data_IF_490081321878
#
_entry.id   IF_490081321878
#
_cell.length_a   1.000
_cell.length_b   1.000
_cell.length_c   1.000
_cell.angle_alpha   90.00
_cell.angle_beta   90.00
_cell.angle_gamma   90.00
#
_symmetry.space_group_name_H-M   'P 1'
#
loop_
_entity.id
_entity.type
_entity.pdbx_description
1 polymer ?
#
# COMPACT_ATOMS: atom_id res chain seq x y z
N UNK A 1 -40.26 -30.45 -78.61
CA UNK A 1 -41.46 -30.19 -79.30
C UNK A 1 -42.45 -30.01 -78.09
N UNK A 2 -42.61 -28.59 -77.21
CA UNK A 2 -43.65 -27.76 -77.45
C UNK A 2 -44.75 -27.98 -76.80
N UNK A 3 -45.58 -27.27 -76.18
CA UNK A 3 -45.87 -26.05 -76.14
C UNK A 3 -46.39 -25.97 -74.83
N UNK A 4 -46.63 -24.28 -74.61
CA UNK A 4 -47.02 -23.49 -73.21
C UNK A 4 -48.20 -23.17 -73.36
N UNK A 5 -49.22 -23.12 -71.98
CA UNK A 5 -50.47 -22.11 -71.31
C UNK A 5 -51.26 -22.87 -71.14
N UNK A 6 -52.01 -22.07 -70.16
CA UNK A 6 -52.09 -21.52 -68.71
C UNK A 6 -53.25 -21.44 -68.07
N UNK A 7 -53.59 -21.26 -67.05
CA UNK A 7 -55.11 -20.79 -66.17
C UNK A 7 -55.10 -21.67 -65.22
N UNK A 8 -54.98 -21.32 -63.93
CA UNK A 8 -54.92 -20.05 -63.13
C UNK A 8 -56.55 -19.66 -63.37
N UNK A 9 -57.08 -19.68 -61.95
CA UNK A 9 -58.45 -19.09 -61.39
C UNK A 9 -59.56 -20.03 -60.67
N UNK A 10 -59.07 -20.45 -59.60
CA UNK A 10 -60.50 -20.26 -58.48
C UNK A 10 -59.89 -20.80 -57.08
N UNK A 11 -58.77 -21.11 -56.84
CA UNK A 11 -59.18 -21.59 -55.21
C UNK A 11 -58.55 -20.67 -54.42
N UNK A 12 -58.00 -19.30 -54.15
CA UNK A 12 -57.11 -19.17 -53.37
C UNK A 12 -58.19 -18.21 -52.84
N UNK A 13 -58.90 -17.54 -53.27
CA UNK A 13 -60.09 -16.49 -52.34
C UNK A 13 -60.53 -16.60 -50.71
N UNK A 14 -60.60 -17.67 -50.05
CA UNK A 14 -60.70 -17.77 -48.66
C UNK A 14 -59.89 -17.58 -47.58
N UNK A 15 -58.72 -17.24 -47.90
CA UNK A 15 -57.63 -17.63 -46.75
C UNK A 15 -57.14 -16.29 -46.08
N UNK A 16 -57.69 -15.05 -46.69
CA UNK A 16 -56.77 -13.73 -46.33
C UNK A 16 -58.12 -12.93 -45.65
N UNK A 17 -59.18 -13.39 -45.10
CA UNK A 17 -59.79 -12.99 -43.94
C UNK A 17 -59.90 -13.02 -42.39
N UNK A 18 -58.93 -13.87 -42.08
CA UNK A 18 -59.06 -13.94 -40.50
C UNK A 18 -57.69 -13.55 -39.72
N UNK A 19 -56.80 -13.07 -40.60
CA UNK A 19 -55.21 -12.65 -39.92
C UNK A 19 -54.93 -11.04 -39.71
N UNK A 20 -56.00 -10.37 -40.36
CA UNK A 20 -55.70 -8.91 -40.13
C UNK A 20 -56.11 -8.57 -38.64
N UNK A 21 -56.51 -8.24 -37.95
CA UNK A 21 -57.00 -7.95 -36.52
C UNK A 21 -56.04 -7.75 -35.47
N UNK A 22 -54.99 -9.27 -35.66
CA UNK A 22 -54.58 -9.39 -34.47
C UNK A 22 -52.62 -8.82 -34.73
N UNK A 23 -52.30 -8.06 -35.79
CA UNK A 23 -51.32 -7.83 -36.06
C UNK A 23 -51.73 -6.14 -35.75
N UNK A 24 -52.55 -5.40 -35.88
CA UNK A 24 -52.72 -4.54 -35.75
C UNK A 24 -52.37 -3.23 -33.95
N UNK A 25 -52.75 -4.56 -33.14
CA UNK A 25 -52.58 -4.17 -31.33
C UNK A 25 -50.71 -4.51 -30.75
N UNK A 26 -50.12 -5.27 -31.31
CA UNK A 26 -48.72 -5.37 -31.19
C UNK A 26 -47.95 -4.15 -31.96
N UNK A 27 -48.22 -3.54 -32.83
CA UNK A 27 -47.26 -1.97 -32.87
C UNK A 27 -48.16 -0.85 -32.41
N UNK A 28 -48.80 -1.02 -31.45
CA UNK A 28 -49.12 0.20 -30.93
C UNK A 28 -48.17 0.45 -29.36
N UNK A 29 -47.42 -0.80 -29.32
CA UNK A 29 -46.92 -0.50 -27.86
C UNK A 29 -45.56 0.13 -27.94
N UNK A 30 -45.39 1.22 -27.94
CA UNK A 30 -44.57 2.48 -28.01
C UNK A 30 -43.10 1.76 -27.48
N UNK A 31 -41.89 2.06 -28.23
CA UNK A 31 -40.83 1.43 -27.69
C UNK A 31 -39.91 1.76 -26.58
N UNK A 32 -40.51 3.37 -26.70
CA UNK A 32 -39.75 4.29 -25.96
C UNK A 32 -40.20 4.17 -24.67
N UNK A 33 -40.93 3.40 -24.29
CA UNK A 33 -41.86 3.19 -22.79
C UNK A 33 -41.35 2.01 -22.13
N UNK A 34 -40.74 0.98 -23.02
CA UNK A 34 -40.11 -0.24 -22.56
C UNK A 34 -38.88 -0.07 -22.39
N UNK A 35 -38.30 0.41 -23.14
CA UNK A 35 -36.63 1.30 -23.11
C UNK A 35 -36.71 1.67 -21.72
N UNK A 36 -37.31 2.57 -21.59
CA UNK A 36 -37.29 3.66 -19.87
C UNK A 36 -37.66 2.92 -18.69
N UNK A 37 -38.62 1.76 -18.88
CA UNK A 37 -39.04 1.13 -18.16
C UNK A 37 -38.02 -0.10 -17.50
N UNK A 38 -37.12 -0.69 -19.13
CA UNK A 38 -36.11 -1.63 -18.28
C UNK A 38 -35.03 -0.51 -17.92
N UNK A 39 -34.91 0.49 -18.31
CA UNK A 39 -33.28 1.21 -17.65
C UNK A 39 -33.98 1.95 -16.30
N UNK A 40 -35.20 2.19 -15.97
CA UNK A 40 -35.45 2.38 -14.79
C UNK A 40 -35.17 1.33 -13.45
N UNK A 41 -35.74 -0.06 -14.08
CA UNK A 41 -35.75 -1.10 -12.88
C UNK A 41 -33.77 -1.60 -13.25
N UNK A 42 -32.97 -1.46 -14.51
CA UNK A 42 -31.69 -1.63 -13.97
C UNK A 42 -31.23 -0.20 -13.14
N UNK A 43 -31.33 0.63 -13.60
CA UNK A 43 -30.79 1.70 -12.17
C UNK A 43 -31.30 1.79 -10.90
N UNK A 44 -32.62 1.17 -10.70
CA UNK A 44 -33.17 0.87 -9.56
C UNK A 44 -32.19 -0.46 -8.49
N UNK A 45 -32.00 -1.40 -9.11
CA UNK A 45 -31.18 -2.70 -9.29
C UNK A 45 -29.08 -2.20 -8.85
N UNK A 46 -28.99 -1.09 -9.54
CA UNK A 46 -28.29 -0.63 -9.12
C UNK A 46 -27.79 0.02 -8.17
N UNK A 47 -28.66 0.83 -7.90
CA UNK A 47 -28.96 1.63 -6.32
C UNK A 47 -28.89 0.83 -5.08
N UNK A 48 -29.77 -0.29 -5.62
CA UNK A 48 -29.85 -1.55 -4.37
C UNK A 48 -28.53 -2.28 -3.98
N UNK A 49 -27.66 -2.66 -5.12
CA UNK A 49 -26.58 -2.94 -5.12
C UNK A 49 -25.37 -2.18 -4.52
N UNK A 50 -25.29 -1.11 -4.88
CA UNK A 50 -24.71 -0.06 -4.06
C UNK A 50 -24.78 0.61 -2.97
N UNK A 51 -26.19 0.14 -2.04
CA UNK A 51 -26.63 0.63 -1.03
C UNK A 51 -26.20 -0.96 -0.67
N UNK A 52 -26.38 -1.82 -0.74
CA UNK A 52 -26.29 -3.27 -0.07
C UNK A 52 -24.23 -3.21 -0.18
N UNK A 53 -23.74 -3.21 -1.10
CA UNK A 53 -22.36 -2.97 -0.87
C UNK A 53 -21.70 -1.94 0.61
N UNK A 54 -22.54 -0.45 0.46
CA UNK A 54 -22.18 -0.10 1.39
C UNK A 54 -22.71 -0.29 3.14
N UNK A 55 -23.68 -1.09 3.09
CA UNK A 55 -24.60 -1.76 4.38
C UNK A 55 -23.12 -2.66 4.57
N UNK A 56 -22.81 -3.50 3.92
CA UNK A 56 -21.51 -4.34 4.02
C UNK A 56 -20.05 -4.14 4.88
N UNK A 57 -19.59 -2.41 4.01
CA UNK A 57 -18.44 -1.70 5.01
C UNK A 57 -18.34 -1.35 6.12
N UNK A 58 -19.61 -1.59 7.10
CA UNK A 58 -19.59 -1.22 8.35
C UNK A 58 -20.38 -2.39 9.37
N UNK A 59 -19.09 -2.36 10.07
CA UNK A 59 -19.06 -3.66 11.47
C UNK A 59 -19.24 -5.11 11.16
N UNK A 60 -17.36 -5.50 10.90
CA UNK A 60 -16.97 -6.58 11.75
C UNK A 60 -16.88 -6.34 13.01
N UNK A 61 -17.48 -6.13 13.96
CA UNK A 61 -17.22 -6.31 15.20
C UNK A 61 -16.70 -7.70 15.49
N UNK A 62 -15.64 -8.15 16.20
CA UNK A 62 -15.05 -9.06 16.46
C UNK A 62 -16.16 -9.89 17.23
N UNK A 63 -16.45 -10.80 17.10
CA UNK A 63 -17.58 -11.74 17.75
C UNK A 63 -16.83 -12.06 19.45
N UNK A 64 -17.17 -10.93 20.51
CA UNK A 64 -16.75 -11.69 21.50
C UNK A 64 -17.77 -12.34 22.31
N UNK A 65 -17.35 -14.33 22.53
CA UNK A 65 -18.43 -14.96 23.40
C UNK A 65 -18.77 -14.36 24.19
N UNK A 66 -20.18 -14.04 24.82
CA UNK A 66 -20.77 -13.88 25.76
C UNK A 66 -20.46 -14.47 26.84
N UNK A 67 -20.01 -14.53 28.08
CA UNK A 67 -19.42 -15.55 29.17
C UNK A 67 -17.81 -15.03 29.40
N UNK A 68 -17.32 -14.76 28.84
CA UNK A 68 -15.25 -13.94 29.36
C UNK A 68 -16.14 -12.56 29.86
N UNK A 69 -16.23 -12.61 31.51
CA UNK A 69 -15.77 -10.97 31.80
C UNK A 69 -14.32 -10.93 31.79
N UNK A 70 -14.28 -9.65 30.86
CA UNK A 70 -12.94 -9.52 30.95
C UNK A 70 -12.48 -9.76 32.22
N UNK A 71 -11.53 -10.23 32.78
CA UNK A 71 -10.61 -10.04 34.08
C UNK A 71 -10.40 -8.64 33.73
N UNK A 72 -10.36 -8.04 34.63
CA UNK A 72 -10.46 -5.88 34.22
C UNK A 72 -8.96 -5.51 33.04
N UNK A 73 -9.38 -4.69 32.17
CA UNK A 73 -8.14 -4.30 31.71
C UNK A 73 -6.64 -4.47 31.89
N UNK A 74 -5.68 -5.06 31.23
CA UNK A 74 -4.33 -5.30 32.10
C UNK A 74 -3.53 -4.16 32.53
N UNK A 75 -3.41 -3.93 33.98
CA UNK A 75 -2.94 -2.70 34.39
C UNK A 75 -1.37 -2.08 34.31
N UNK A 76 -0.59 -3.41 34.27
CA UNK A 76 1.10 -3.41 34.06
C UNK A 76 1.44 -3.93 32.31
N UNK A 77 2.59 -3.80 32.52
CA UNK A 77 3.16 -4.14 30.84
C UNK A 77 3.54 -5.73 31.00
N UNK A 78 3.62 -6.37 32.31
CA UNK A 78 4.05 -7.61 32.24
C UNK A 78 2.81 -8.34 32.08
N UNK A 79 1.09 -7.57 32.43
CA UNK A 79 0.05 -8.85 32.31
C UNK A 79 -0.34 -8.45 30.62
N UNK A 80 0.05 -7.26 30.15
CA UNK A 80 -0.13 -6.91 28.52
C UNK A 80 0.67 -8.29 27.55
N UNK A 81 1.92 -8.13 28.23
CA UNK A 81 2.57 -9.11 27.49
C UNK A 81 2.36 -10.31 27.79
N UNK A 82 2.32 -11.06 28.90
CA UNK A 82 1.78 -12.10 29.33
C UNK A 82 0.67 -12.64 28.59
N UNK A 83 -0.72 -11.71 28.15
CA UNK A 83 -1.82 -11.39 27.40
C UNK A 83 -2.03 -11.95 25.81
N UNK A 84 -0.32 -11.07 25.44
CA UNK A 84 -0.52 -11.37 24.01
C UNK A 84 0.65 -11.23 23.80
N UNK A 85 1.58 -11.81 24.04
CA UNK A 85 3.03 -11.69 23.73
C UNK A 85 3.66 -13.04 24.00
N UNK A 86 3.35 -13.84 24.95
CA UNK A 86 4.34 -14.88 25.40
C UNK A 86 3.84 -16.33 24.94
N UNK A 87 2.63 -16.34 24.15
CA UNK A 87 2.41 -17.17 23.66
C UNK A 87 3.25 -17.70 22.43
N UNK A 88 4.06 -16.17 21.69
CA UNK A 88 4.81 -16.65 20.94
C UNK A 88 6.26 -16.49 21.20
N UNK A 89 6.45 -15.37 22.69
CA UNK A 89 8.13 -14.66 22.90
C UNK A 89 8.41 -15.38 24.34
N UNK A 90 7.28 -16.62 25.05
CA UNK A 90 7.18 -17.23 26.23
C UNK A 90 7.31 -15.90 27.19
N UNK A 91 7.10 -16.80 28.56
CA UNK A 91 6.62 -15.74 29.69
C UNK A 91 7.95 -15.14 29.99
N UNK A 92 9.13 -14.97 29.79
CA UNK A 92 10.11 -14.45 30.24
C UNK A 92 11.13 -13.97 28.85
N UNK A 93 10.30 -14.10 27.70
CA UNK A 93 11.35 -13.70 26.28
C UNK A 93 12.29 -14.67 25.90
N UNK A 94 12.11 -15.88 26.20
CA UNK A 94 13.42 -16.97 25.86
C UNK A 94 12.50 -17.38 24.64
N UNK A 95 11.63 -17.09 24.11
CA UNK A 95 11.47 -17.44 22.65
C UNK A 95 10.25 -18.73 22.64
N UNK A 96 9.60 -19.36 21.87
CA UNK A 96 8.84 -20.70 21.23
C UNK A 96 9.04 -21.15 20.24
N UNK A 97 8.32 -22.33 19.52
CA UNK A 97 8.47 -22.63 18.46
C UNK A 97 7.71 -21.65 17.61
N UNK A 98 6.97 -20.89 18.02
CA UNK A 98 5.82 -19.90 17.35
C UNK A 98 6.41 -18.13 17.21
N UNK A 99 7.79 -18.31 17.54
CA UNK A 99 8.65 -16.92 17.71
C UNK A 99 9.46 -16.90 18.49
N UNK A 100 10.20 -15.94 17.88
CA UNK A 100 12.07 -15.79 18.36
C UNK A 100 11.71 -15.66 19.66
N UNK A 101 13.32 -15.75 20.25
CA UNK A 101 13.59 -15.41 21.56
C UNK A 101 14.00 -13.95 21.38
N UNK A 102 13.81 -13.04 22.66
CA UNK A 102 13.55 -11.78 22.58
C UNK A 102 14.86 -11.34 23.57
N UNK A 103 15.15 -11.98 24.76
CA UNK A 103 16.65 -12.04 25.25
C UNK A 103 17.56 -12.42 24.72
N UNK A 104 18.81 -11.40 24.59
CA UNK A 104 19.86 -11.41 23.91
C UNK A 104 20.38 -10.27 23.07
N UNK A 105 19.57 -9.41 22.93
CA UNK A 105 19.31 -8.22 21.92
C UNK A 105 19.21 -7.01 22.54
N UNK A 106 21.06 -6.32 22.54
CA UNK A 106 20.85 -5.15 23.51
C UNK A 106 20.34 -3.42 23.21
N UNK A 107 19.22 -3.88 21.81
CA UNK A 107 18.37 -2.44 21.64
C UNK A 107 17.20 -3.16 21.81
N UNK A 108 16.54 -4.43 22.73
CA UNK A 108 15.89 -4.52 22.32
C UNK A 108 14.49 -3.63 22.94
N UNK A 109 14.28 -2.60 23.82
CA UNK A 109 13.85 -1.64 23.89
C UNK A 109 12.94 -1.17 22.44
N UNK A 110 13.97 -0.43 22.12
CA UNK A 110 13.95 0.06 20.84
C UNK A 110 13.52 -0.71 19.52
N UNK A 111 13.84 -1.90 19.80
CA UNK A 111 13.23 -2.79 18.62
C UNK A 111 11.87 -2.97 18.97
N UNK A 112 11.65 -3.36 20.12
CA UNK A 112 10.13 -3.41 21.05
C UNK A 112 9.38 -2.19 20.62
N UNK A 113 9.57 -1.08 20.66
CA UNK A 113 9.25 0.25 20.64
C UNK A 113 8.58 0.18 19.39
N UNK A 114 9.64 0.34 18.42
CA UNK A 114 9.49 0.43 16.56
C UNK A 114 8.42 -0.67 16.51
N UNK A 115 8.74 -1.82 16.49
CA UNK A 115 7.72 -2.93 16.11
C UNK A 115 6.33 -2.50 16.34
N UNK A 116 6.35 -1.90 17.64
CA UNK A 116 4.74 -1.72 18.10
C UNK A 116 3.84 -0.79 17.79
N UNK A 117 4.91 0.61 17.41
CA UNK A 117 4.65 1.47 17.31
C UNK A 117 4.17 1.12 15.62
N UNK A 118 4.53 0.99 14.72
CA UNK A 118 4.41 1.06 13.51
C UNK A 118 3.58 -0.39 13.67
N UNK A 119 2.87 -1.05 14.07
CA UNK A 119 2.13 -1.85 13.91
C UNK A 119 2.18 -3.52 12.87
N UNK A 120 3.50 -3.18 13.05
CA UNK A 120 4.50 -4.45 12.68
C UNK A 120 4.06 -5.88 13.55
N UNK A 121 3.95 -5.47 15.09
CA UNK A 121 3.52 -6.25 16.01
C UNK A 121 2.79 -5.92 16.87
N UNK A 122 1.66 -6.45 17.52
CA UNK A 122 1.49 -8.25 17.17
C UNK A 122 1.05 -8.84 15.70
N UNK A 123 1.09 -9.63 15.05
CA UNK A 123 0.70 -10.68 14.02
C UNK A 123 0.24 -11.64 14.83
N UNK A 124 -0.69 -11.95 14.06
CA UNK A 124 -2.14 -13.23 14.47
C UNK A 124 -1.66 -14.34 14.37
N UNK A 125 -1.07 -14.78 12.98
CA UNK A 125 -0.48 -16.20 13.08
C UNK A 125 1.01 -16.21 12.81
N UNK A 126 2.06 -16.84 13.52
CA UNK A 126 3.12 -17.39 13.56
C UNK A 126 4.12 -17.25 12.13
N UNK A 127 2.86 -17.90 11.09
CA UNK A 127 3.47 -17.69 9.61
C UNK A 127 3.15 -16.51 8.81
N UNK A 128 2.84 -15.50 8.96
CA UNK A 128 2.32 -14.18 8.69
C UNK A 128 3.48 -13.61 8.64
N UNK A 129 3.73 -13.03 7.31
CA UNK A 129 4.36 -11.87 7.19
C UNK A 129 4.40 -10.47 7.90
N UNK A 130 5.42 -10.34 8.51
CA UNK A 130 5.46 -8.97 9.36
C UNK A 130 5.19 -7.72 7.92
N UNK A 131 4.21 -6.99 8.65
CA UNK A 131 3.63 -5.73 7.56
C UNK A 131 3.66 -4.78 8.26
N UNK A 132 3.86 -3.11 7.75
CA UNK A 132 3.48 -1.47 8.28
C UNK A 132 2.50 -1.72 8.55
N UNK A 133 1.66 -1.34 9.76
CA UNK A 133 -0.24 -1.46 9.98
C UNK A 133 -0.69 -0.25 11.07
N UNK A 134 -1.51 0.03 11.19
CA UNK A 134 -1.93 0.84 12.40
C UNK A 134 -1.24 0.02 13.77
N UNK A 135 -1.15 1.05 14.35
CA UNK A 135 -0.48 0.19 15.95
C UNK A 135 -1.66 -0.41 16.70
N UNK A 136 -1.47 -1.71 17.35
CA UNK A 136 -2.10 -2.24 18.01
C UNK A 136 -2.79 -1.71 19.36
N UNK A 137 -1.77 -0.81 20.17
CA UNK A 137 -1.69 -0.40 21.34
C UNK A 137 -1.58 0.90 21.37
N UNK A 138 -2.54 1.83 21.87
CA UNK A 138 -2.20 2.93 22.54
C UNK A 138 -0.59 2.97 22.83
N UNK A 139 -0.04 4.53 22.75
CA UNK A 139 1.29 4.81 23.18
C UNK A 139 1.48 4.59 24.66
N UNK A 140 0.41 5.18 25.56
CA UNK A 140 1.15 4.47 26.79
C UNK A 140 0.64 3.28 27.14
N UNK A 141 -0.09 2.28 26.52
CA UNK A 141 -0.05 0.96 26.94
C UNK A 141 1.74 0.06 25.82
N UNK A 142 2.00 0.48 24.83
CA UNK A 142 3.24 0.49 24.24
C UNK A 142 4.60 0.72 25.41
N UNK A 143 4.46 1.60 25.99
CA UNK A 143 5.57 2.01 26.93
C UNK A 143 5.59 1.17 28.00
N UNK A 144 4.51 0.42 28.58
CA UNK A 144 4.66 -0.13 29.63
C UNK A 144 5.06 -1.47 29.18
N UNK A 145 4.72 -2.19 28.19
CA UNK A 145 4.83 -3.71 27.67
C UNK A 145 6.87 -3.02 27.27
N UNK A 146 7.16 -2.53 26.54
CA UNK A 146 8.63 -1.52 26.48
C UNK A 146 9.79 -1.77 27.95
N UNK A 147 8.91 -1.32 28.72
CA UNK A 147 9.61 -0.95 30.27
C UNK A 147 9.59 -2.47 30.54
N UNK A 148 8.50 -3.02 30.71
CA UNK A 148 8.55 -4.51 31.09
C UNK A 148 9.78 -5.88 29.87
N UNK A 149 9.44 -5.77 28.72
CA UNK A 149 10.12 -6.32 27.87
C UNK A 149 11.62 -5.61 28.34
N UNK A 150 12.15 -4.67 28.64
CA UNK A 150 13.12 -4.06 28.94
C UNK A 150 13.96 -4.71 29.85
N UNK A 151 12.91 -5.16 30.84
CA UNK A 151 13.76 -6.00 32.14
C UNK A 151 14.29 -7.35 31.71
N UNK A 152 13.60 -8.49 30.24
CA UNK A 152 14.60 -9.39 29.79
C UNK A 152 16.23 -9.56 30.06
N UNK A 153 16.88 -8.14 29.38
CA UNK A 153 18.17 -7.89 29.27
C UNK A 153 18.85 -6.86 30.01
N UNK A 154 19.37 -7.66 31.02
CA UNK A 154 20.09 -6.38 32.53
C UNK A 154 21.10 -5.71 31.19
N UNK A 155 20.79 -4.49 31.38
CA UNK A 155 21.38 -3.64 30.78
C UNK A 155 21.23 -3.24 29.55
N UNK A 156 19.66 -3.80 28.77
CA UNK A 156 19.59 -2.86 27.75
C UNK A 156 19.49 -1.33 27.55
N UNK A 157 19.75 -1.03 26.58
CA UNK A 157 20.12 0.59 26.33
C UNK A 157 18.40 1.40 26.35
N UNK A 158 18.55 2.47 27.13
CA UNK A 158 17.10 3.08 27.06
C UNK A 158 16.82 3.64 25.56
N UNK A 159 15.76 3.72 25.16
CA UNK A 159 15.23 4.25 23.62
C UNK A 159 16.03 5.75 23.63
N UNK A 160 16.41 5.32 22.14
CA UNK A 160 16.86 7.14 21.65
C UNK A 160 15.96 7.96 21.96
N UNK A 161 16.24 9.06 22.19
CA UNK A 161 15.55 10.68 22.40
C UNK A 161 16.54 11.25 21.33
N UNK A 162 15.90 11.19 20.19
CA UNK A 162 16.24 12.30 19.19
C UNK A 162 15.96 13.70 19.14
N UNK A 163 17.37 14.32 19.28
CA UNK A 163 17.26 15.98 19.04
C UNK A 163 17.65 16.61 18.00
N UNK A 164 16.20 17.25 17.13
CA UNK A 164 16.44 17.54 15.87
C UNK A 164 17.47 19.37 16.08
N UNK A 165 17.51 19.57 16.92
CA UNK A 165 18.13 20.82 17.32
C UNK A 165 19.78 20.62 17.24
N UNK A 166 19.97 19.48 17.80
CA UNK A 166 21.65 19.13 17.76
C UNK A 166 22.12 18.59 16.61
N UNK A 167 21.48 18.51 15.41
CA UNK A 167 21.46 17.73 13.93
C UNK A 167 22.33 18.62 12.90
N UNK A 168 23.22 18.27 12.57
CA UNK A 168 24.24 19.21 11.42
C UNK A 168 23.48 18.45 10.04
N UNK A 169 22.54 19.10 8.99
CA UNK A 169 22.28 18.83 7.91
C UNK A 169 22.85 18.47 6.89
N UNK A 170 24.38 19.62 6.73
CA UNK A 170 25.20 18.69 6.06
C UNK A 170 26.00 17.26 6.35
N UNK A 171 26.21 16.85 8.07
CA UNK A 171 26.76 15.57 8.24
C UNK A 171 25.56 14.62 8.00
N UNK A 172 24.48 14.86 8.02
CA UNK A 172 23.77 13.98 7.92
C UNK A 172 23.35 13.66 6.29
N UNK A 173 23.70 14.32 5.88
CA UNK A 173 23.45 14.28 4.16
C UNK A 173 24.95 13.25 3.79
N UNK A 174 26.26 13.15 4.10
CA UNK A 174 27.23 12.80 4.10
C UNK A 174 27.11 11.24 4.90
N UNK A 175 26.72 10.96 5.76
CA UNK A 175 26.42 10.60 6.60
C UNK A 175 24.87 9.24 5.87
N UNK A 176 24.09 9.86 5.41
CA UNK A 176 23.14 9.14 5.08
C UNK A 176 23.81 8.58 3.32
N UNK A 177 24.04 9.25 2.55
CA UNK A 177 24.47 9.17 1.24
C UNK A 177 25.46 7.63 1.21
N UNK A 178 26.62 7.89 2.54
CA UNK A 178 27.50 6.81 2.55
C UNK A 178 27.04 5.37 3.71
N UNK A 179 25.96 5.60 4.08
CA UNK A 179 25.42 4.15 4.78
C UNK A 179 24.08 3.73 4.43
N UNK A 180 23.10 4.63 4.20
CA UNK A 180 21.40 4.25 3.94
C UNK A 180 20.88 4.42 2.76
N UNK A 181 21.70 5.66 1.77
CA UNK A 181 21.15 5.41 0.45
C UNK A 181 21.07 4.28 -0.63
N UNK A 182 21.99 3.56 -0.54
CA UNK A 182 22.40 2.09 -0.98
C UNK A 182 20.89 1.37 -0.68
N UNK A 183 20.77 1.72 0.31
CA UNK A 183 19.15 1.03 0.55
C UNK A 183 17.88 1.66 0.22
N UNK A 184 17.79 2.65 1.01
CA UNK A 184 16.25 3.85 1.13
C UNK A 184 16.14 4.51 0.11
N UNK A 185 17.05 4.48 -1.09
CA UNK A 185 17.69 5.36 -2.15
C UNK A 185 18.27 6.66 -1.64
N UNK A 186 18.97 7.38 -2.50
CA UNK A 186 19.60 8.72 -2.09
C UNK A 186 18.12 10.28 -1.71
N UNK A 187 17.18 9.39 -2.49
CA UNK A 187 16.05 10.87 -1.75
C UNK A 187 15.17 9.75 -0.83
N UNK A 188 15.77 8.52 0.13
CA UNK A 188 14.69 8.35 0.86
C UNK A 188 13.70 7.45 0.59
N UNK A 189 12.95 6.88 -0.53
CA UNK A 189 12.00 6.87 -1.17
C UNK A 189 11.70 5.33 -0.74
N UNK A 190 12.71 4.71 -0.70
CA UNK A 190 13.12 3.16 -0.52
C UNK A 190 13.60 2.45 -1.77
N UNK A 191 13.11 0.80 -1.72
CA UNK A 191 13.70 0.30 -2.92
C UNK A 191 13.39 -1.20 -2.45
N UNK A 192 13.75 -2.14 -3.74
CA UNK A 192 13.07 -3.26 -3.81
C UNK A 192 14.88 -3.92 -4.23
N UNK A 193 14.96 -5.09 -3.10
CA UNK A 193 16.13 -6.15 -3.30
C UNK A 193 15.89 -7.41 -4.16
N UNK A 194 16.14 -7.60 -5.00
CA UNK A 194 15.96 -9.06 -5.62
C UNK A 194 15.68 -9.99 -5.11
N UNK A 195 16.80 -10.24 -4.13
CA UNK A 195 16.66 -11.32 -2.62
C UNK A 195 15.96 -11.47 -1.78
N UNK A 196 15.28 -11.92 -1.60
CA UNK A 196 14.45 -12.28 -0.14
C UNK A 196 12.92 -12.77 -0.70
N UNK A 197 12.55 -13.74 0.63
CA UNK A 197 11.06 -13.57 0.76
C UNK A 197 10.35 -13.01 0.51
N UNK A 198 8.91 -13.04 -0.21
CA UNK A 198 8.15 -12.29 -0.43
C UNK A 198 7.25 -11.22 0.66
N UNK A 199 7.47 -10.17 0.73
CA UNK A 199 6.74 -9.40 1.22
C UNK A 199 5.07 -8.53 1.02
N UNK A 200 4.57 -9.28 -0.36
CA UNK A 200 3.26 -8.61 0.00
C UNK A 200 2.67 -10.15 -1.04
N UNK A 201 1.18 -9.93 -0.71
CA UNK A 201 0.71 -11.09 -0.77
C UNK A 201 -0.32 -10.84 -2.49
N UNK A 202 0.23 -9.30 -2.76
CA UNK A 202 -0.63 -8.79 -3.81
C UNK A 202 0.19 -9.09 -5.35
N UNK A 203 1.18 -9.74 -5.31
CA UNK A 203 2.20 -10.06 -6.30
C UNK A 203 3.48 -11.00 -5.87
N UNK A 204 3.43 -12.46 -6.88
CA UNK A 204 4.01 -13.02 -6.87
C UNK A 204 5.55 -12.90 -7.04
N UNK A 205 6.04 -12.01 -6.22
CA UNK A 205 7.48 -11.29 -6.36
C UNK A 205 8.23 -11.66 -5.48
N UNK A 206 9.04 -12.66 -5.21
CA UNK A 206 9.90 -12.67 -4.21
C UNK A 206 10.93 -11.45 -4.44
N UNK A 207 11.21 -11.13 -3.29
CA UNK A 207 12.42 -9.30 -3.35
C UNK A 207 11.98 -9.07 -1.44
N UNK A 208 12.69 -8.25 -0.78
CA UNK A 208 12.91 -7.12 0.48
C UNK A 208 12.35 -6.31 -0.15
N UNK A 209 11.26 -5.75 0.12
CA UNK A 209 10.88 -4.60 0.14
C UNK A 209 11.56 -3.03 1.33
N UNK A 210 12.46 -2.32 0.78
CA UNK A 210 13.24 -1.39 1.84
C UNK A 210 12.17 -0.32 1.85
N UNK A 211 11.55 -0.37 3.23
CA UNK A 211 10.37 0.66 3.14
C UNK A 211 11.03 2.04 2.93
N UNK A 212 10.24 3.03 2.21
CA UNK A 212 10.50 4.52 2.31
C UNK A 212 10.50 5.07 3.87
N UNK A 213 11.37 6.27 4.06
CA UNK A 213 11.49 6.75 5.27
C UNK A 213 10.79 8.26 5.38
N UNK A 214 10.45 8.72 4.24
CA UNK A 214 9.94 9.99 4.49
C UNK A 214 8.63 10.19 5.09
N UNK A 215 8.05 9.41 6.12
CA UNK A 215 6.43 8.62 6.32
C UNK A 215 6.89 8.82 7.74
N UNK A 216 7.91 8.37 7.92
CA UNK A 216 8.68 7.81 9.45
C UNK A 216 8.74 9.18 10.75
N UNK A 217 8.48 8.56 12.05
CA UNK A 217 8.58 9.62 12.89
C UNK A 217 10.34 9.82 13.47
N UNK A 218 10.83 10.85 13.54
CA UNK A 218 11.91 11.08 14.32
C UNK A 218 12.53 9.66 15.10
N UNK A 219 11.41 9.34 16.14
CA UNK A 219 11.67 8.15 17.27
C UNK A 219 11.45 6.97 16.29
N UNK A 220 10.86 6.93 15.31
CA UNK A 220 11.34 5.99 14.54
C UNK A 220 12.55 5.02 13.77
N UNK A 221 12.88 6.69 13.29
CA UNK A 221 14.03 6.39 12.53
C UNK A 221 15.73 5.96 13.39
N UNK A 222 15.18 7.03 14.90
CA UNK A 222 16.26 6.92 15.86
C UNK A 222 16.48 5.08 16.28
N UNK A 223 15.24 4.83 16.70
CA UNK A 223 14.99 3.29 17.09
C UNK A 223 15.49 2.42 15.60
N UNK A 224 15.08 2.73 14.54
CA UNK A 224 15.12 1.78 13.40
C UNK A 224 16.96 1.50 12.90
N UNK A 225 17.84 2.98 13.20
CA UNK A 225 18.75 2.54 13.42
C UNK A 225 19.65 1.84 14.59
N UNK A 226 19.33 2.40 15.59
CA UNK A 226 19.69 1.12 17.13
C UNK A 226 19.16 0.07 17.18
N UNK A 227 18.58 -0.73 16.44
CA UNK A 227 18.03 -1.88 16.93
C UNK A 227 17.97 -2.38 15.44
N UNK A 228 17.98 -2.46 14.37
CA UNK A 228 18.17 -2.81 12.92
C UNK A 228 17.22 -3.92 12.33
N UNK A 229 16.17 -2.99 12.51
CA UNK A 229 14.92 -3.93 11.71
C UNK A 229 14.75 -5.01 10.98
N UNK A 230 14.86 -6.20 10.61
CA UNK A 230 14.90 -7.13 9.51
C UNK A 230 16.26 -7.30 9.26
N UNK A 231 16.72 -6.82 7.91
CA UNK A 231 17.86 -7.41 7.18
C UNK A 231 18.71 -5.26 7.44
N UNK A 232 18.35 -4.40 7.86
CA UNK A 232 19.29 -3.27 8.10
C UNK A 232 20.22 -3.72 9.39
N UNK A 233 21.01 -3.27 9.02
CA UNK A 233 22.33 -3.04 9.86
C UNK A 233 22.06 -2.37 11.35
N UNK A 234 22.58 -3.13 12.09
CA UNK A 234 22.28 -2.23 13.63
C UNK A 234 23.55 -1.06 13.44
N UNK A 235 23.07 0.46 13.99
CA UNK A 235 24.39 1.04 14.20
C UNK A 235 23.91 1.47 15.64
N UNK A 236 24.81 0.81 16.37
CA UNK A 236 25.85 1.15 17.76
C UNK A 236 26.08 2.64 18.10
N UNK A 237 26.09 2.88 19.39
CA UNK A 237 26.83 4.34 19.33
C UNK A 237 28.33 4.61 19.07
N UNK A 238 29.12 3.13 19.06
CA UNK A 238 30.23 3.59 19.02
C UNK A 238 30.88 3.58 17.20
N UNK A 239 29.61 3.44 16.38
CA UNK A 239 29.40 3.38 15.01
C UNK A 239 28.46 5.01 14.86
N UNK A 240 27.64 5.23 15.41
CA UNK A 240 26.88 6.25 14.95
C UNK A 240 26.59 6.86 16.35
N UNK A 241 27.42 8.09 16.81
CA UNK A 241 27.27 8.70 18.00
C UNK A 241 25.59 9.30 17.83
N UNK A 242 25.00 9.61 18.90
CA UNK A 242 23.99 10.32 19.30
C UNK A 242 23.53 11.63 18.51
N UNK A 243 24.72 12.51 17.97
CA UNK A 243 24.40 13.76 17.54
C UNK A 243 24.89 13.40 15.85
N UNK A 244 25.27 12.21 15.59
CA UNK A 244 25.31 11.99 14.40
C UNK A 244 23.77 10.94 13.63
N UNK A 245 23.08 10.27 14.82
CA UNK A 245 21.72 9.90 14.40
C UNK A 245 20.64 11.70 14.78
N UNK A 246 20.97 12.38 15.08
CA UNK A 246 20.12 13.52 15.20
C UNK A 246 20.64 14.27 13.44
N UNK A 247 21.94 14.34 13.41
CA UNK A 247 21.84 14.40 12.24
C UNK A 247 21.84 13.98 10.52
N UNK A 248 21.25 12.84 10.77
CA UNK A 248 20.98 11.62 9.75
C UNK A 248 19.35 11.95 9.96
N UNK A 249 18.69 11.72 10.77
CA UNK A 249 17.22 11.64 10.86
C UNK A 249 16.92 13.52 10.67
N UNK A 250 17.93 14.89 10.77
CA UNK A 250 17.74 15.90 10.46
C UNK A 250 17.55 16.23 9.28
N UNK A 251 18.11 15.38 8.28
CA UNK A 251 18.90 15.08 7.08
C UNK A 251 17.16 14.68 5.78
N UNK A 252 16.95 13.65 6.18
CA UNK A 252 15.90 12.52 6.05
C UNK A 252 14.46 13.65 6.35
N UNK A 253 14.96 14.23 6.93
CA UNK A 253 13.00 15.12 7.61
C UNK A 253 13.45 16.64 6.54
N UNK A 254 14.51 16.72 6.16
CA UNK A 254 14.83 17.79 5.23
C UNK A 254 14.48 17.54 3.94
N UNK A 255 14.79 16.30 3.81
CA UNK A 255 13.86 15.41 2.33
C UNK A 255 12.68 15.74 2.05
N UNK A 256 11.49 15.48 3.24
CA UNK A 256 10.39 15.52 3.17
C UNK A 256 9.68 16.76 2.65
N UNK A 257 10.74 17.91 2.77
CA UNK A 257 10.04 19.16 2.44
C UNK A 257 10.44 19.30 1.24
N UNK A 258 11.75 19.07 0.91
CA UNK A 258 12.11 19.59 -0.81
C UNK A 258 11.81 18.28 -1.69
N UNK A 259 10.67 17.53 -1.14
CA UNK A 259 9.87 16.79 -2.18
C UNK A 259 8.51 17.20 -2.35
N UNK A 260 8.48 17.88 -1.70
CA UNK A 260 6.99 18.77 -2.08
C UNK A 260 7.19 20.24 -3.11
N UNK A 261 7.88 19.76 -4.07
CA UNK A 261 8.14 21.15 -4.96
C UNK A 261 8.37 21.14 -6.58
N UNK A 262 7.20 21.01 -6.85
CA UNK A 262 7.77 20.81 -8.65
C UNK A 262 6.40 20.38 -9.45
N UNK A 263 5.97 21.61 -10.47
CA UNK A 263 4.82 21.01 -11.67
C UNK A 263 5.32 20.56 -12.90
N UNK A 264 6.16 19.53 -12.72
CA UNK A 264 7.46 19.05 -13.19
C UNK A 264 7.77 17.49 -12.66
N UNK A 265 7.28 17.11 -11.79
CA UNK A 265 7.60 16.31 -10.86
C UNK A 265 7.47 14.58 -10.93
N UNK A 266 7.94 13.75 -12.13
CA UNK A 266 7.82 12.54 -12.49
C UNK A 266 7.84 11.72 -11.17
N UNK A 267 7.23 12.30 -10.10
CA UNK A 267 7.66 11.12 -9.20
C UNK A 267 9.45 10.69 -8.37
N UNK A 268 10.65 11.56 -9.34
CA UNK A 268 11.92 11.56 -8.89
C UNK A 268 12.20 9.66 -8.84
N UNK A 269 11.30 9.24 -9.27
CA UNK A 269 12.07 7.78 -9.04
C UNK A 269 13.48 7.74 -9.56
N UNK A 270 13.98 9.14 -10.25
CA UNK A 270 15.41 8.42 -10.17
C UNK A 270 15.86 9.05 -11.57
N UNK A 271 17.30 9.39 -11.86
CA UNK A 271 17.74 9.65 -12.93
C UNK A 271 17.49 8.99 -14.71
N UNK A 272 17.08 7.71 -14.25
CA UNK A 272 16.93 6.34 -15.27
C UNK A 272 15.39 6.35 -15.82
N UNK A 273 14.66 6.97 -14.61
CA UNK A 273 13.42 7.14 -15.05
C UNK A 273 12.61 8.65 -15.67
N UNK A 274 13.35 9.58 -15.03
CA UNK A 274 13.55 10.97 -15.65
C UNK A 274 14.05 10.93 -16.97
N UNK A 275 15.04 10.10 -17.37
CA UNK A 275 15.50 10.19 -18.35
C UNK A 275 15.02 9.35 -19.58
N UNK A 276 14.43 8.40 -19.07
CA UNK A 276 13.47 7.62 -20.06
C UNK A 276 12.47 8.84 -20.39
N UNK A 277 11.72 9.39 -19.66
CA UNK A 277 10.82 10.08 -19.62
C UNK A 277 11.04 11.46 -20.83
N UNK A 278 12.38 11.83 -20.58
CA UNK A 278 12.70 12.77 -21.43
C UNK A 278 13.01 12.25 -22.42
N UNK A 279 13.55 11.18 -22.87
CA UNK A 279 14.07 10.30 -24.28
C UNK A 279 12.56 10.34 -24.82
N UNK A 280 11.27 9.85 -24.23
CA UNK A 280 9.96 9.44 -25.02
C UNK A 280 9.40 10.86 -25.14
N UNK A 281 9.72 11.65 -24.17
CA UNK A 281 8.88 13.40 -24.79
C UNK A 281 9.83 13.94 -25.96
N UNK A 282 11.09 13.57 -25.87
CA UNK A 282 12.02 14.36 -26.75
C UNK A 282 12.24 13.92 -27.95
N UNK A 283 12.16 12.59 -27.91
CA UNK A 283 11.95 11.97 -29.21
C UNK A 283 10.26 12.01 -30.15
N UNK A 284 9.63 12.04 -28.91
CA UNK A 284 8.11 12.01 -30.06
C UNK A 284 8.10 13.50 -30.21
N UNK A 285 8.33 14.29 -29.94
CA UNK A 285 8.32 15.87 -30.17
C UNK A 285 9.48 16.28 -31.55
N UNK A 286 10.50 15.28 -31.40
CA UNK A 286 11.58 15.61 -33.09
C UNK A 286 11.11 14.62 -33.73
N UNK A 287 9.76 13.38 -33.77
CA UNK A 287 9.08 12.91 -34.84
C UNK A 287 8.47 13.78 -34.91
N UNK A 288 7.62 14.89 -34.38
CA UNK A 288 6.37 15.33 -34.84
C UNK A 288 6.81 16.39 -35.81
N UNK A 289 7.64 17.18 -35.11
CA UNK A 289 8.54 18.14 -35.76
C UNK A 289 9.59 17.94 -37.30
N UNK A 290 10.08 16.49 -37.38
CA UNK A 290 10.07 16.13 -38.49
C UNK A 290 8.82 15.94 -39.56
N UNK A 291 7.77 15.18 -39.20
CA UNK A 291 6.67 14.97 -39.74
C UNK A 291 5.92 16.26 -40.04
N UNK A 292 5.95 17.40 -39.25
CA UNK A 292 5.03 18.54 -39.67
C UNK A 292 6.12 19.60 -41.07
N UNK A 293 7.55 19.30 -40.82
CA UNK A 293 8.68 20.33 -41.92
C UNK A 293 8.19 19.55 -43.11
N UNK A 294 8.51 17.85 -43.03
CA UNK A 294 8.01 16.98 -44.34
C UNK A 294 6.71 17.40 -45.16
N UNK A 295 5.58 17.71 -44.63
CA UNK A 295 4.04 17.27 -44.89
C UNK A 295 4.46 19.23 -45.79
N UNK A 296 4.81 20.25 -44.74
CA UNK A 296 4.63 21.81 -45.53
C UNK A 296 5.71 21.78 -46.41
N UNK A 297 6.55 20.85 -46.95
CA UNK A 297 7.37 20.82 -48.36
C UNK A 297 6.66 20.32 -49.46
N UNK A 298 5.91 19.42 -48.71
CA UNK A 298 5.24 18.75 -49.92
C UNK A 298 3.89 19.69 -50.44
N UNK A 299 3.69 20.71 -50.02
CA UNK A 299 2.74 21.37 -50.25
C UNK A 299 2.86 22.23 -51.60
N UNK A 300 3.82 22.32 -51.46
CA UNK A 300 4.61 23.55 -52.51
C UNK A 300 5.40 23.20 -53.72
N UNK A 301 4.91 22.20 -54.22
CA UNK A 301 5.04 22.12 -55.74
C UNK A 301 3.74 22.78 -56.59
N UNK A 302 3.89 23.81 -57.21
CA UNK A 302 3.13 24.50 -58.17
C UNK A 302 3.15 23.30 -59.19
N UNK A 303 2.05 23.39 -59.54
CA UNK A 303 1.50 22.79 -61.43
C UNK A 303 2.11 24.06 -62.12
#
# INVERSE_FOLDING_TARGET
MGAVDAGLFRGLRGLVHSLVPRARRALRADPSRRGARALRRLAALGLIALGACGFFTGHTRRYVPPGIQSVGQPVSGQEWFQRDCAFCHGNQGQGTPNGPALTGHEQLPALTDFMLRTGRMPIADPKDVVRLGPPAYPSAVISKIVAYVGTFNEGGNALPQPDLTAGNLANGQELFQANCAACHSATGIGGTLAEGKAVSASENRTGFQIPGLLKSTPQEIAEAMRAGPGTMPVFPKTTFSDADVNSIIRYVLFMRTQNRGGATDLGRVGPVAEGAVAWIVGLGLLMFLARWIGRTVHEKKPH
#
